data_IF_431153884308
#
_entry.id   IF_431153884308
#
_cell.length_a   1.000
_cell.length_b   1.000
_cell.length_c   1.000
_cell.angle_alpha   90.00
_cell.angle_beta   90.00
_cell.angle_gamma   90.00
#
_symmetry.space_group_name_H-M   'P 1'
#
loop_
_entity.id
_entity.type
_entity.pdbx_description
1 polymer ?
#
# COMPACT_ATOMS: atom_id res chain seq x y z
N UNK A 1 14.12 -2.44 8.25
CA UNK A 1 13.96 -1.83 7.08
C UNK A 1 12.60 -0.88 7.07
N UNK A 2 12.96 0.91 6.91
CA UNK A 2 11.39 0.91 7.25
C UNK A 2 10.97 1.08 8.04
N UNK A 3 10.90 0.89 9.44
CA UNK A 3 9.98 0.75 10.42
C UNK A 3 8.61 1.50 10.47
N UNK A 4 9.28 2.82 10.63
CA UNK A 4 8.49 3.85 10.16
C UNK A 4 7.29 4.03 9.71
N UNK A 5 7.98 3.83 8.10
CA UNK A 5 6.78 3.37 6.85
C UNK A 5 6.08 2.67 6.92
N UNK A 6 6.21 1.61 7.35
CA UNK A 6 5.51 0.30 7.48
C UNK A 6 4.45 0.19 8.37
N UNK A 7 4.69 1.22 9.90
CA UNK A 7 3.74 1.37 10.39
C UNK A 7 2.61 2.44 10.25
N UNK A 8 3.05 3.30 9.10
CA UNK A 8 2.51 4.22 8.71
C UNK A 8 1.63 4.02 7.73
N UNK A 9 1.90 3.01 6.84
CA UNK A 9 1.42 2.41 5.60
C UNK A 9 -0.06 1.12 6.18
N UNK A 10 0.86 0.59 7.77
CA UNK A 10 -0.45 -0.60 8.13
C UNK A 10 -1.42 0.25 8.84
N UNK A 11 -1.19 1.42 9.22
CA UNK A 11 -2.25 1.97 9.87
C UNK A 11 -3.26 2.65 8.71
N UNK A 12 -2.43 3.21 7.73
CA UNK A 12 -3.52 3.30 6.28
C UNK A 12 -4.12 2.68 5.95
N UNK A 13 -3.59 1.20 6.13
CA UNK A 13 -4.22 0.31 5.52
C UNK A 13 -5.77 -0.23 6.57
N UNK A 14 -5.25 -0.38 7.35
CA UNK A 14 -6.22 -0.54 8.39
C UNK A 14 -7.58 0.35 8.77
N UNK A 15 -7.40 1.42 7.86
CA UNK A 15 -8.31 2.73 8.10
C UNK A 15 -9.39 1.82 6.96
N UNK A 16 -9.30 1.41 6.01
CA UNK A 16 -9.59 0.95 4.83
C UNK A 16 -11.36 -0.05 5.41
N UNK A 17 -10.82 -1.08 6.20
CA UNK A 17 -11.94 -1.71 6.67
C UNK A 17 -12.64 -0.87 7.89
N UNK A 18 -12.26 0.12 8.76
CA UNK A 18 -12.49 0.40 9.70
C UNK A 18 -14.13 1.64 8.72
N UNK A 19 -13.70 2.30 7.91
CA UNK A 19 -14.61 2.86 7.02
C UNK A 19 -15.47 1.99 6.21
N UNK A 20 -15.42 0.68 5.72
CA UNK A 20 -16.23 0.47 4.86
C UNK A 20 -15.89 0.30 3.98
N UNK A 21 -14.91 0.86 3.41
CA UNK A 21 -14.18 0.96 2.13
C UNK A 21 -13.52 -0.30 1.01
N UNK A 22 -13.40 -1.64 2.15
CA UNK A 22 -12.99 -3.00 1.95
C UNK A 22 -13.88 -3.80 2.14
N UNK A 23 -14.02 -5.16 1.67
CA UNK A 23 -14.48 -6.98 2.21
C UNK A 23 -13.24 -7.42 2.19
N UNK A 24 -13.18 -8.38 3.04
CA UNK A 24 -11.97 -9.46 2.94
C UNK A 24 -10.81 -8.82 2.93
N UNK A 25 -10.11 -9.57 2.16
CA UNK A 25 -8.87 -8.78 2.22
C UNK A 25 -8.10 -8.19 1.00
N UNK A 26 -9.62 -7.40 0.05
CA UNK A 26 -9.52 -6.98 -1.01
C UNK A 26 -9.14 -5.35 -0.46
N UNK A 27 -8.25 -4.42 -1.38
CA UNK A 27 -8.11 -3.01 -1.45
C UNK A 27 -6.74 -3.07 -0.78
N UNK A 28 -5.51 -2.00 -0.74
CA UNK A 28 -4.49 -1.66 -0.10
C UNK A 28 -4.27 -0.30 -0.14
N UNK A 29 -3.23 -0.22 0.73
CA UNK A 29 -2.61 1.24 0.81
C UNK A 29 -1.12 0.97 0.49
N UNK A 30 -0.39 1.63 -0.22
CA UNK A 30 1.64 1.56 -0.12
C UNK A 30 1.80 3.29 0.26
N UNK A 31 2.84 3.39 0.74
CA UNK A 31 3.75 4.27 1.31
C UNK A 31 5.17 4.26 0.50
N UNK A 32 5.87 5.11 -0.42
CA UNK A 32 6.94 4.94 -0.86
C UNK A 32 8.04 6.21 0.11
N UNK A 33 9.03 5.71 0.09
CA UNK A 33 10.56 6.20 0.38
C UNK A 33 11.30 6.79 -0.96
N UNK A 34 11.45 7.86 -0.70
CA UNK A 34 11.60 8.56 -2.55
C UNK A 34 13.20 8.67 -2.16
N UNK A 35 14.08 8.74 -1.03
CA UNK A 35 15.20 8.25 -1.05
C UNK A 35 16.04 6.93 -1.14
N UNK A 36 15.22 6.13 -0.69
CA UNK A 36 15.78 4.86 -1.27
C UNK A 36 15.04 4.20 -2.42
N UNK A 37 14.34 4.83 -2.99
CA UNK A 37 13.22 4.02 -4.69
C UNK A 37 12.45 2.89 -3.72
N UNK A 38 11.93 2.88 -2.22
CA UNK A 38 11.11 1.67 -1.78
C UNK A 38 10.10 1.72 -1.82
N UNK A 39 8.94 1.50 -1.88
CA UNK A 39 7.74 1.45 -1.16
C UNK A 39 7.18 0.07 -0.21
N UNK A 40 6.42 0.10 0.50
CA UNK A 40 5.83 -0.24 1.61
C UNK A 40 4.19 -0.65 0.89
N UNK A 41 4.08 -2.08 1.09
CA UNK A 41 2.86 -2.17 0.68
C UNK A 41 2.24 -3.27 1.23
N UNK A 42 0.93 -3.29 1.87
CA UNK A 42 0.15 -4.77 2.48
C UNK A 42 0.57 -6.06 2.04
N UNK A 43 0.91 -7.05 2.45
CA UNK A 43 0.83 -8.41 1.98
C UNK A 43 -0.34 -8.91 1.01
N UNK A 44 -0.17 -9.83 0.15
CA UNK A 44 -1.71 -10.67 -0.74
C UNK A 44 -1.85 -11.79 0.71
N UNK A 45 -3.18 -11.82 0.53
CA UNK A 45 -3.98 -13.38 1.22
C UNK A 45 -3.90 -12.86 2.35
N UNK A 46 -3.72 -11.77 3.34
CA UNK A 46 -3.78 -11.67 5.02
C UNK A 46 -4.79 -10.93 5.09
N UNK A 47 -5.28 -11.71 5.61
CA UNK A 47 -6.96 -10.67 6.47
C UNK A 47 -6.61 -9.67 7.62
N UNK A 48 -7.53 -8.32 7.33
CA UNK A 48 -7.25 -7.45 8.10
C UNK A 48 -6.80 -7.21 9.40
N UNK A 49 -7.61 -8.06 10.09
CA UNK A 49 -7.77 -8.90 11.70
C UNK A 49 -6.65 -9.45 12.08
N UNK A 50 -5.86 -10.08 11.17
CA UNK A 50 -4.27 -10.81 11.60
C UNK A 50 -3.29 -10.02 11.12
N UNK A 51 -3.36 -8.75 10.19
CA UNK A 51 -2.11 -7.97 9.64
C UNK A 51 -1.38 -7.34 10.81
N UNK A 52 -0.17 -7.14 10.43
CA UNK A 52 0.52 -6.88 11.64
C UNK A 52 1.85 -5.67 10.55
N UNK A 53 2.24 -4.99 11.43
CA UNK A 53 3.23 -3.97 11.24
C UNK A 53 4.52 -4.76 9.97
N UNK A 54 4.92 -5.58 11.61
CA UNK A 54 5.85 -6.34 10.45
C UNK A 54 5.81 -7.05 9.12
N UNK A 55 4.51 -7.53 9.06
CA UNK A 55 3.74 -8.34 7.81
C UNK A 55 3.77 -7.32 6.37
N UNK A 56 4.12 -5.90 6.57
CA UNK A 56 3.97 -5.11 5.24
C UNK A 56 5.52 -5.36 4.86
N UNK A 57 5.68 -5.47 3.05
CA UNK A 57 6.18 -5.98 2.36
C UNK A 57 6.76 -4.62 1.59
N UNK A 58 8.17 -4.94 1.47
CA UNK A 58 8.98 -3.50 1.09
C UNK A 58 9.26 -3.68 -0.22
N UNK A 59 9.02 -2.90 -1.62
CA UNK A 59 8.99 -3.29 -2.82
C UNK A 59 9.88 -2.52 -3.48
N UNK A 60 11.30 -2.94 -4.44
CA UNK A 60 11.47 -1.67 -5.42
C UNK A 60 10.83 -1.29 -6.46
N UNK A 61 11.07 0.08 -7.38
CA UNK A 61 10.25 0.61 -8.47
C UNK A 61 10.48 -0.53 -9.17
N UNK A 62 11.04 -1.78 -9.75
CA UNK A 62 10.80 -2.96 -10.44
C UNK A 62 9.85 -3.50 -10.21
N UNK A 63 9.19 -3.56 -9.20
CA UNK A 63 8.35 -4.38 -8.93
C UNK A 63 8.75 -5.53 -7.97
N UNK A 64 10.23 -5.58 -7.83
CA UNK A 64 10.76 -6.80 -6.88
C UNK A 64 10.76 -6.40 -5.27
N UNK A 65 10.43 -7.69 -4.94
CA UNK A 65 10.51 -7.41 -3.08
C UNK A 65 11.61 -7.93 -2.49
N UNK A 66 12.22 -6.51 -1.68
CA UNK A 66 13.43 -5.99 -1.05
C UNK A 66 13.18 -6.76 -0.01
N UNK A 67 11.65 -6.79 0.85
CA UNK A 67 11.92 -7.63 2.17
C UNK A 67 10.90 -8.06 2.79
N UNK A 68 10.84 -8.74 3.45
CA UNK A 68 9.37 -9.32 3.81
C UNK A 68 8.54 -10.90 3.68
N UNK A 69 8.46 -11.91 4.73
CA UNK A 69 8.21 -12.94 4.52
C UNK A 69 6.91 -13.45 3.44
N UNK A 70 6.04 -12.26 3.09
CA UNK A 70 4.79 -12.17 2.68
C UNK A 70 5.07 -12.31 0.91
N UNK A 71 4.16 -12.68 0.25
CA UNK A 71 4.45 -12.16 -1.37
C UNK A 71 3.30 -10.97 -0.94
N UNK A 72 3.95 -9.70 -1.60
CA UNK A 72 3.07 -8.60 -2.05
C UNK A 72 2.07 -8.50 -2.61
N UNK A 73 0.96 -7.80 -2.36
CA UNK A 73 -0.13 -7.40 -2.65
C UNK A 73 -0.43 -8.04 -4.35
N UNK A 74 -1.49 -8.31 -4.72
CA UNK A 74 -1.66 -8.79 -6.36
C UNK A 74 -1.68 -7.57 -7.11
N UNK A 75 -2.10 -6.24 -6.42
CA UNK A 75 -2.08 -4.80 -6.70
C UNK A 75 -0.67 -4.41 -7.06
N UNK A 76 0.53 -4.87 -6.70
CA UNK A 76 1.97 -4.16 -6.76
C UNK A 76 2.35 -3.78 -8.16
N UNK A 77 1.98 -4.13 -9.33
CA UNK A 77 2.14 -3.99 -10.35
C UNK A 77 1.81 -2.65 -10.88
N UNK A 78 0.41 -2.41 -10.10
CA UNK A 78 -0.41 -0.94 -10.53
C UNK A 78 0.43 0.39 -9.68
N UNK A 79 0.73 -0.40 -8.08
CA UNK A 79 1.43 0.49 -7.76
C UNK A 79 2.95 0.90 -8.22
N UNK A 80 3.42 0.33 -8.41
CA UNK A 80 4.53 0.38 -9.57
C UNK A 80 4.64 1.16 -10.78
N UNK A 81 4.00 0.99 -11.60
CA UNK A 81 3.35 2.20 -12.79
C UNK A 81 2.89 3.44 -12.12
N UNK A 82 2.07 3.50 -11.43
CA UNK A 82 1.87 5.05 -10.76
C UNK A 82 2.83 5.50 -9.78
N UNK A 83 3.70 5.07 -9.03
CA UNK A 83 5.05 5.52 -8.53
C UNK A 83 5.66 5.85 -9.55
N UNK A 84 6.17 5.37 -10.50
CA UNK A 84 7.26 5.91 -11.82
C UNK A 84 6.64 6.73 -12.61
N UNK A 85 4.80 7.10 -13.26
CA UNK A 85 4.32 8.10 -13.78
C UNK A 85 4.21 9.01 -12.57
N UNK A 86 4.08 8.76 -11.41
CA UNK A 86 4.14 10.53 -10.95
C UNK A 86 4.97 10.96 -9.41
N UNK A 87 5.91 11.31 -10.28
CA UNK A 87 7.22 11.28 -9.14
C UNK A 87 7.24 11.91 -7.80
N UNK A 88 5.75 12.95 -7.77
CA UNK A 88 5.84 13.89 -6.93
C UNK A 88 4.92 13.24 -5.59
N UNK A 89 4.28 12.04 -6.05
CA UNK A 89 3.38 11.67 -5.08
C UNK A 89 3.96 10.55 -3.73
N UNK A 90 3.26 10.36 -2.49
CA UNK A 90 3.84 9.58 -1.27
C UNK A 90 3.18 8.45 -0.83
N UNK A 91 2.23 8.25 -1.66
CA UNK A 91 1.28 7.19 -0.98
C UNK A 91 -0.02 6.96 -2.23
N UNK A 92 -0.34 5.61 -2.18
CA UNK A 92 -1.37 4.81 -3.02
C UNK A 92 -2.59 4.34 -2.61
N UNK A 93 -3.63 4.70 -2.58
CA UNK A 93 -5.05 4.23 -2.19
C UNK A 93 -5.71 3.43 -3.14
N UNK A 94 -6.05 1.87 -3.00
CA UNK A 94 -6.58 1.49 -3.99
C UNK A 94 -7.79 0.65 -3.55
N UNK A 95 -9.09 0.68 -3.67
CA UNK A 95 -9.61 0.04 -3.37
C UNK A 95 -11.12 -0.72 -4.22
N UNK A 96 -11.68 -1.81 -3.84
CA UNK A 96 -12.73 -2.10 -5.30
C UNK A 96 -13.78 -1.39 -5.53
N UNK A 97 -13.98 -0.60 -5.04
CA UNK A 97 -15.04 0.80 -4.91
C UNK A 97 -14.62 1.64 -5.48
N UNK A 98 -15.43 2.54 -6.21
CA UNK A 98 -14.93 3.80 -6.58
C UNK A 98 -15.77 4.65 -5.77
N UNK A 99 -14.89 5.55 -5.11
CA UNK A 99 -15.82 6.74 -4.45
C UNK A 99 -15.23 8.27 -5.23
N UNK A 100 -15.63 8.93 -5.42
CA UNK A 100 -15.93 10.11 -6.37
C UNK A 100 -15.41 11.25 -5.13
N UNK A 101 -15.97 10.82 -4.43
CA UNK A 101 -15.87 12.42 -3.22
C UNK A 101 -14.40 12.22 -1.92
N UNK A 102 -14.08 11.47 -1.94
CA UNK A 102 -12.83 10.82 -1.15
C UNK A 102 -11.50 11.09 -2.09
N UNK A 103 -10.98 11.92 -1.40
CA UNK A 103 -9.80 12.74 -1.77
C UNK A 103 -8.87 12.94 -0.58
N UNK A 104 -7.71 12.31 -0.94
CA UNK A 104 -6.42 12.83 0.02
C UNK A 104 -5.72 13.92 -0.62
N UNK A 105 -5.13 14.66 -0.08
CA UNK A 105 -4.16 15.28 -1.21
C UNK A 105 -3.20 15.47 -1.99
N UNK A 106 -2.46 14.40 -1.33
CA UNK A 106 -1.26 13.84 -1.54
C UNK A 106 -1.11 12.21 -2.05
N UNK A 107 -2.18 11.62 -2.63
CA UNK A 107 -2.83 10.09 -2.72
C UNK A 107 -3.40 9.92 -3.73
N UNK A 108 -3.27 9.52 -4.84
CA UNK A 108 -4.15 9.00 -5.81
C UNK A 108 -5.16 7.70 -5.53
N UNK A 109 -6.49 7.98 -5.93
CA UNK A 109 -7.65 7.10 -5.67
C UNK A 109 -7.54 6.26 -7.53
N UNK A 110 -7.18 5.28 -6.42
CA UNK A 110 -7.51 4.57 -8.35
C UNK A 110 -8.71 2.81 -7.20
#
# INVERSE_FOLDING_TARGET
MLEKLKEEVYKANMDLPKYGLVTFTWGNVSGIDREKGLFVIKPSGVDYDKLKPEDMVVVDLQGNKVEGEYNPSSDTATHVVLYNAFPNIGGIVHTPVSYTHLTLPTTPYV
#
